data_IF_203159210897
#
_entry.id   IF_203159210897
#
_cell.length_a   1.000
_cell.length_b   1.000
_cell.length_c   1.000
_cell.angle_alpha   90.00
_cell.angle_beta   90.00
_cell.angle_gamma   90.00
#
_symmetry.space_group_name_H-M   'P 1'
#
loop_
_entity.id
_entity.type
_entity.pdbx_description
1 polymer ?
#
# COMPACT_ATOMS: atom_id res chain seq x y z
N UNK A 1 32.44 2.97 -40.05
CA UNK A 1 31.15 2.31 -40.75
C UNK A 1 30.62 1.36 -39.78
N UNK A 2 30.59 1.73 -38.32
CA UNK A 2 29.67 2.18 -37.46
C UNK A 2 28.19 1.11 -38.04
N UNK A 3 27.44 0.92 -36.52
CA UNK A 3 27.60 1.21 -35.32
C UNK A 3 27.05 0.53 -34.59
N UNK A 4 27.42 0.57 -33.23
CA UNK A 4 27.26 0.16 -32.03
C UNK A 4 25.31 -0.31 -31.65
N UNK A 5 25.20 -1.38 -31.71
CA UNK A 5 23.78 -2.18 -30.79
C UNK A 5 24.30 -2.07 -29.58
N UNK A 6 23.77 -0.59 -28.38
CA UNK A 6 23.75 -1.18 -27.09
C UNK A 6 22.20 -0.52 -26.61
N UNK A 7 21.70 -1.48 -25.91
CA UNK A 7 19.92 -1.21 -25.86
C UNK A 7 19.84 0.03 -24.78
N UNK A 8 18.90 0.40 -25.46
CA UNK A 8 18.17 1.48 -24.81
C UNK A 8 17.94 1.39 -23.40
N UNK A 9 19.26 2.37 -22.80
CA UNK A 9 18.88 2.86 -21.34
C UNK A 9 18.25 3.73 -20.85
N UNK A 10 16.65 3.52 -21.15
CA UNK A 10 15.80 4.85 -20.62
C UNK A 10 15.54 4.50 -19.40
N UNK A 11 16.73 4.74 -18.38
CA UNK A 11 16.17 5.33 -17.12
C UNK A 11 15.23 5.96 -17.08
N UNK A 12 14.02 5.81 -16.87
CA UNK A 12 13.23 6.44 -16.33
C UNK A 12 13.41 7.60 -15.41
N UNK A 13 13.82 8.59 -15.17
CA UNK A 13 14.13 9.58 -13.87
C UNK A 13 12.53 9.68 -13.37
N UNK A 14 11.88 8.47 -13.09
CA UNK A 14 10.79 8.60 -12.49
C UNK A 14 10.95 8.81 -11.06
N UNK A 15 10.35 10.06 -10.37
CA UNK A 15 10.37 10.47 -9.06
C UNK A 15 9.83 9.37 -7.75
N UNK A 16 10.86 8.52 -7.51
CA UNK A 16 10.82 7.67 -6.16
C UNK A 16 9.85 8.05 -5.41
N UNK A 17 8.99 7.42 -4.96
CA UNK A 17 7.87 7.93 -3.87
C UNK A 17 8.19 6.90 -3.15
N UNK A 18 8.52 7.32 -1.82
CA UNK A 18 8.80 6.37 -0.58
C UNK A 18 7.69 6.68 0.54
N UNK A 19 7.62 5.78 1.64
CA UNK A 19 6.62 5.99 2.29
C UNK A 19 7.59 5.92 3.60
N UNK A 20 7.25 6.50 4.44
CA UNK A 20 8.10 6.97 6.31
C UNK A 20 7.40 7.10 7.04
N UNK A 21 7.25 6.08 8.22
CA UNK A 21 6.92 5.93 9.60
C UNK A 21 6.80 7.95 9.88
N UNK A 22 5.27 8.41 10.05
CA UNK A 22 5.37 9.30 10.70
C UNK A 22 5.35 9.70 11.86
N UNK A 23 5.94 8.79 12.88
CA UNK A 23 6.19 9.04 14.31
C UNK A 23 7.99 9.11 13.98
N UNK A 24 8.81 8.36 13.62
CA UNK A 24 10.31 7.89 13.39
C UNK A 24 10.70 8.71 12.40
N UNK A 25 10.28 8.71 11.53
CA UNK A 25 10.65 9.12 9.86
C UNK A 25 11.37 7.65 9.50
N UNK A 26 11.40 6.32 9.68
CA UNK A 26 11.84 5.24 9.23
C UNK A 26 11.36 5.21 8.02
N UNK A 27 11.93 4.67 6.69
CA UNK A 27 11.44 4.23 5.36
C UNK A 27 10.73 2.73 5.85
N UNK A 28 9.50 2.46 5.36
CA UNK A 28 8.76 1.10 5.85
C UNK A 28 7.78 0.87 4.29
N UNK A 29 8.03 1.88 3.29
CA UNK A 29 7.99 1.19 1.58
C UNK A 29 8.44 2.19 0.85
N UNK A 30 8.18 1.44 -0.62
CA UNK A 30 8.69 2.18 -1.65
C UNK A 30 7.57 2.02 -2.60
N UNK A 31 7.13 2.78 -3.58
CA UNK A 31 6.24 3.05 -4.30
C UNK A 31 6.13 1.35 -5.25
N UNK A 32 7.42 0.68 -5.57
CA UNK A 32 7.27 -0.35 -6.35
C UNK A 32 6.81 -1.24 -5.09
N UNK A 33 6.68 -1.27 -4.06
CA UNK A 33 5.62 -2.63 -3.50
C UNK A 33 4.20 -1.91 -3.31
N UNK A 34 4.05 -1.44 -3.77
CA UNK A 34 2.35 -0.60 -3.79
C UNK A 34 1.34 -1.51 -4.57
N UNK A 35 0.27 -2.40 -4.28
CA UNK A 35 -0.51 -3.09 -5.18
C UNK A 35 -1.37 -2.06 -5.14
N UNK A 36 -1.53 -1.14 -6.85
CA UNK A 36 -2.92 -0.50 -6.88
C UNK A 36 -4.00 -1.29 -7.12
N UNK A 37 -5.04 -0.79 -6.96
CA UNK A 37 -6.42 -1.04 -7.03
C UNK A 37 -6.98 -0.11 -7.53
N UNK A 38 -8.37 -0.05 -8.39
CA UNK A 38 -9.21 0.73 -8.58
C UNK A 38 -10.19 0.77 -7.32
N UNK A 39 -10.78 2.07 -7.41
CA UNK A 39 -11.39 2.38 -6.57
C UNK A 39 -12.87 1.56 -6.51
N UNK A 40 -13.23 0.41 -5.37
CA UNK A 40 -14.13 -0.36 -5.94
C UNK A 40 -15.89 0.37 -5.80
N UNK A 41 -16.89 -0.52 -6.29
CA UNK A 41 -18.29 -0.31 -5.91
C UNK A 41 -18.57 -1.10 -4.88
N UNK A 42 -17.68 -1.82 -3.98
CA UNK A 42 -18.66 -3.07 -3.45
C UNK A 42 -19.45 -2.24 -2.31
N UNK A 43 -19.13 -0.49 -1.70
CA UNK A 43 -20.26 0.04 -0.75
C UNK A 43 -21.30 -0.23 -0.97
N UNK A 44 -21.71 0.19 -2.86
CA UNK A 44 -22.89 0.26 -3.06
C UNK A 44 -23.74 -1.19 -3.41
N UNK A 45 -23.31 -2.39 -3.17
CA UNK A 45 -24.07 -3.48 -3.52
C UNK A 45 -24.63 -4.13 -1.49
N UNK A 46 -24.34 -3.63 -0.12
CA UNK A 46 -24.15 -3.77 1.07
C UNK A 46 -25.06 -3.02 1.61
N UNK A 47 -25.11 -1.39 1.13
CA UNK A 47 -25.43 -0.44 1.94
C UNK A 47 -27.19 -0.35 1.82
N UNK A 48 -27.31 -1.00 2.69
CA UNK A 48 -29.16 -1.17 2.52
C UNK A 48 -30.03 0.54 2.72
N UNK A 49 -29.52 1.46 2.53
CA UNK A 49 -29.97 2.73 2.97
C UNK A 49 -28.79 3.71 2.23
N UNK A 50 -29.79 4.59 1.20
CA UNK A 50 -29.39 6.06 0.96
C UNK A 50 -28.73 5.26 -1.16
N UNK A 51 -29.44 5.42 -1.98
CA UNK A 51 -29.38 5.37 -3.04
C UNK A 51 -28.29 6.69 -3.14
N UNK A 52 -27.25 7.46 -2.79
CA UNK A 52 -26.95 8.84 -3.49
C UNK A 52 -25.57 8.07 -4.33
N UNK A 53 -25.60 8.67 -5.84
CA UNK A 53 -24.92 8.64 -6.89
C UNK A 53 -23.51 9.23 -6.38
N UNK A 54 -22.74 9.01 -5.07
CA UNK A 54 -22.01 9.71 -4.42
C UNK A 54 -20.42 8.50 -4.85
N UNK A 55 -19.79 9.12 -5.58
CA UNK A 55 -18.35 8.30 -5.69
C UNK A 55 -18.28 7.87 -4.58
N UNK A 56 -16.87 6.90 -5.38
CA UNK A 56 -16.24 5.66 -3.85
C UNK A 56 -15.51 6.77 -2.83
N UNK A 57 -15.47 6.83 -1.92
CA UNK A 57 -14.61 7.55 -1.03
C UNK A 57 -13.14 7.76 -1.37
N UNK A 58 -11.89 8.19 -1.12
CA UNK A 58 -10.81 8.11 -1.12
C UNK A 58 -10.42 7.01 -0.51
N UNK A 59 -9.35 6.28 -0.74
CA UNK A 59 -8.74 5.63 -0.12
C UNK A 59 -7.79 5.83 0.87
N UNK A 60 -8.15 5.39 2.75
CA UNK A 60 -7.48 6.04 3.32
C UNK A 60 -6.15 5.38 3.85
N UNK A 61 -5.69 4.31 2.98
CA UNK A 61 -4.54 3.31 3.18
C UNK A 61 -4.27 2.96 1.97
N UNK A 62 -2.76 2.53 1.61
CA UNK A 62 -1.99 2.01 0.87
C UNK A 62 -1.52 0.47 1.36
N UNK A 63 -2.41 0.00 0.05
CA UNK A 63 -1.52 -1.64 -0.28
C UNK A 63 -0.34 -1.91 -0.33
N UNK A 64 0.51 -2.73 0.20
CA UNK A 64 1.80 -3.13 -0.28
C UNK A 64 1.76 -4.56 -0.45
N UNK A 65 2.80 -4.94 -0.95
CA UNK A 65 3.54 -6.23 -1.04
C UNK A 65 3.73 -6.70 0.68
N UNK A 66 4.09 -7.96 1.14
CA UNK A 66 3.91 -8.61 2.05
C UNK A 66 6.37 -8.02 1.80
N UNK A 67 6.26 -7.71 2.90
CA UNK A 67 8.36 -6.91 3.18
C UNK A 67 8.81 -7.98 4.57
N UNK A 68 10.14 -8.31 3.81
CA UNK A 68 10.68 -9.29 4.71
C UNK A 68 10.80 -8.85 6.09
N UNK A 69 10.60 -7.43 6.40
CA UNK A 69 10.67 -7.15 7.67
C UNK A 69 9.33 -6.64 8.64
N UNK A 70 8.72 -7.48 7.97
CA UNK A 70 6.85 -7.42 8.93
C UNK A 70 7.21 -8.81 9.47
N UNK A 71 7.74 -8.56 10.77
CA UNK A 71 7.95 -9.82 11.29
C UNK A 71 6.97 -11.01 11.74
N UNK A 72 5.92 -10.97 11.62
CA UNK A 72 4.52 -11.11 11.83
C UNK A 72 3.83 -12.43 10.66
N UNK A 73 5.02 -12.79 9.94
CA UNK A 73 4.86 -13.46 8.71
C UNK A 73 5.82 -14.72 8.90
N UNK A 74 6.53 -14.85 9.93
CA UNK A 74 6.97 -15.72 10.15
C UNK A 74 6.23 -16.96 11.05
N UNK A 75 5.40 -16.55 11.83
CA UNK A 75 4.56 -17.31 13.50
C UNK A 75 3.41 -18.12 12.40
N UNK A 76 3.30 -18.50 11.19
CA UNK A 76 2.27 -18.90 10.40
C UNK A 76 0.78 -18.23 10.92
N UNK A 77 0.97 -16.52 11.22
CA UNK A 77 -0.29 -15.94 11.42
C UNK A 77 -1.54 -15.60 10.02
N UNK A 78 -2.48 -15.80 10.47
CA UNK A 78 -3.16 -15.63 8.90
C UNK A 78 -3.42 -14.01 8.71
N UNK A 79 -3.21 -13.62 9.93
CA UNK A 79 -4.09 -11.96 10.09
C UNK A 79 -3.10 -11.56 11.60
N UNK A 80 -2.74 -9.75 11.58
CA UNK A 80 -2.43 -9.49 12.48
C UNK A 80 -1.79 -7.90 12.39
N UNK A 81 -1.38 -7.09 13.05
CA UNK A 81 -0.82 -5.78 12.85
C UNK A 81 1.01 -5.61 12.55
N UNK A 82 0.79 -4.60 11.85
CA UNK A 82 1.61 -3.89 11.52
C UNK A 82 2.40 -2.87 11.91
N UNK A 83 3.81 -3.19 12.35
CA UNK A 83 4.47 -2.50 13.64
C UNK A 83 5.71 -1.78 13.04
N UNK A 84 6.14 -0.17 13.38
CA UNK A 84 7.24 -0.03 12.43
C UNK A 84 8.02 -0.37 12.82
N UNK A 85 9.53 -0.91 12.18
CA UNK A 85 10.66 -1.39 12.78
C UNK A 85 11.60 -0.71 13.92
N UNK A 86 11.39 0.81 13.66
CA UNK A 86 12.15 1.77 14.38
C UNK A 86 11.23 2.12 15.65
N UNK A 87 9.98 2.19 16.12
CA UNK A 87 9.55 2.75 16.91
C UNK A 87 8.37 2.21 17.44
N UNK A 88 8.34 1.07 16.57
CA UNK A 88 7.13 -0.32 17.32
C UNK A 88 5.74 0.75 17.21
N UNK A 89 5.47 2.12 16.97
CA UNK A 89 4.37 2.24 16.75
C UNK A 89 3.17 1.59 15.12
N UNK A 90 2.21 1.68 15.34
CA UNK A 90 1.30 0.54 14.35
C UNK A 90 0.71 1.07 13.08
N UNK A 91 1.38 0.87 11.99
CA UNK A 91 1.14 1.75 10.89
C UNK A 91 0.17 0.69 10.24
N UNK A 92 -0.20 0.00 10.61
CA UNK A 92 -1.64 -0.92 10.00
C UNK A 92 -2.00 -2.57 10.03
N UNK A 93 -1.96 -3.37 9.43
CA UNK A 93 -2.36 -4.48 9.54
C UNK A 93 -2.62 -5.24 8.37
N UNK A 94 -2.17 -6.89 8.33
CA UNK A 94 -2.46 -7.62 7.07
C UNK A 94 -3.42 -8.38 7.44
N UNK A 95 -4.17 -9.15 6.50
CA UNK A 95 -4.82 -10.35 6.71
C UNK A 95 -4.89 -10.94 5.15
N UNK A 96 -4.26 -12.81 4.76
CA UNK A 96 -4.00 -13.40 3.88
C UNK A 96 -5.08 -13.62 3.27
N UNK A 97 -5.82 -13.96 3.86
CA UNK A 97 -7.37 -14.02 3.17
C UNK A 97 -7.77 -12.79 2.39
N UNK A 98 -8.06 -11.79 2.83
CA UNK A 98 -7.98 -10.33 2.17
C UNK A 98 -8.51 -9.65 2.62
N UNK A 99 -8.87 -8.23 2.43
CA UNK A 99 -9.26 -6.97 3.43
C UNK A 99 -10.36 -6.22 2.65
N UNK A 100 -11.30 -5.56 3.12
CA UNK A 100 -12.05 -4.49 1.64
C UNK A 100 -11.23 -3.88 2.27
N UNK A 101 -10.78 -2.61 1.26
CA UNK A 101 -10.73 -1.02 1.60
C UNK A 101 -11.98 -0.32 1.76
N UNK A 102 -11.78 0.86 2.06
CA UNK A 102 -12.44 1.96 2.08
C UNK A 102 -13.44 2.39 1.09
N UNK A 103 -12.94 2.04 -0.08
CA UNK A 103 -13.40 2.45 -1.23
C UNK A 103 -14.27 1.19 -1.63
N UNK A 104 -13.90 0.40 -1.22
CA UNK A 104 -15.20 -1.29 -1.28
C UNK A 104 -14.36 -2.26 -2.32
N UNK A 105 -13.20 -1.69 -1.96
CA UNK A 105 -12.19 -3.22 -3.27
C UNK A 105 -12.14 -4.22 -2.39
N UNK A 106 -12.62 -5.59 -2.58
CA UNK A 106 -11.53 -6.20 -2.00
C UNK A 106 -10.19 -6.75 -2.28
N UNK A 107 -8.99 -6.41 -1.31
CA UNK A 107 -7.91 -6.54 -1.75
C UNK A 107 -7.37 -8.07 -1.35
N UNK A 108 -6.55 -8.82 -1.66
CA UNK A 108 -5.75 -9.91 -1.38
C UNK A 108 -4.75 -10.55 -2.24
N UNK A 109 -3.51 -10.77 -1.29
CA UNK A 109 -3.82 -10.82 0.42
C UNK A 109 -3.46 -9.30 0.54
N UNK A 110 -4.16 -8.79 1.42
CA UNK A 110 -4.31 -7.76 2.07
C UNK A 110 -2.84 -7.03 2.93
N UNK A 111 -1.83 -6.55 2.75
CA UNK A 111 -1.18 -5.68 3.64
C UNK A 111 -1.25 -4.28 3.62
N UNK A 112 -1.98 -3.37 4.53
CA UNK A 112 -2.64 -2.73 4.90
C UNK A 112 -1.85 -1.63 5.67
N UNK A 113 -1.62 -0.71 5.38
CA UNK A 113 -0.71 1.07 6.18
C UNK A 113 -1.95 1.94 5.95
N UNK A 114 -2.51 2.60 7.02
CA UNK A 114 -2.45 3.73 6.61
C UNK A 114 -1.88 4.88 6.62
N UNK A 115 -2.81 5.85 5.91
CA UNK A 115 -2.22 6.84 5.28
C UNK A 115 -1.80 8.54 6.51
N UNK A 116 -2.81 7.67 7.86
CA UNK A 116 -2.36 8.55 8.61
C UNK A 116 -1.54 8.39 9.21
N UNK A 117 -0.65 7.03 9.65
CA UNK A 117 0.62 6.58 10.31
C UNK A 117 1.62 6.81 9.64
N UNK A 118 1.93 7.03 8.23
CA UNK A 118 2.65 7.49 6.84
C UNK A 118 2.86 8.63 6.30
N UNK A 119 4.06 8.53 6.01
CA UNK A 119 4.37 10.12 5.06
C UNK A 119 4.88 9.76 3.68
N UNK A 120 4.34 9.88 2.61
CA UNK A 120 4.78 10.06 1.33
C UNK A 120 5.52 11.09 0.54
N UNK A 121 6.42 10.46 0.59
CA UNK A 121 7.55 11.55 0.12
C UNK A 121 8.38 11.09 -0.86
N UNK A 122 8.56 12.18 -2.05
CA UNK A 122 9.38 12.21 -3.30
C UNK A 122 10.92 11.84 -3.04
N UNK A 123 11.48 11.03 -3.56
CA UNK A 123 13.11 11.33 -4.10
C UNK A 123 13.36 12.63 -4.56
N UNK A 124 14.37 13.60 -4.24
CA UNK A 124 14.44 14.83 -4.64
C UNK A 124 16.10 14.39 -5.22
#
# INVERSE_FOLDING_TARGET
MEAANHSDLGSNLSTQVIYRCKKCRRIVASQEHVVPHERGGGQKCFVWKKRSDTEAPECSSIFIEPLKWMESLQDGGVEDKIFCMGCKTRLGSFNWAGMQCNCGKWITPAFQLHKNRIDECNYD
#
